data_IF_623028919516
#
_entry.id   IF_623028919516
#
_cell.length_a   1.000
_cell.length_b   1.000
_cell.length_c   1.000
_cell.angle_alpha   90.00
_cell.angle_beta   90.00
_cell.angle_gamma   90.00
#
_symmetry.space_group_name_H-M   'P 1'
#
loop_
_entity.id
_entity.type
_entity.pdbx_description
1 polymer ?
#
# COMPACT_ATOMS: atom_id res chain seq x y z
N UNK A 1 7.55 5.59 -9.42
CA UNK A 1 7.66 5.58 -7.86
C UNK A 1 6.91 6.79 -7.19
N UNK A 2 6.30 6.91 -6.02
CA UNK A 2 5.65 8.54 -5.40
C UNK A 2 6.86 9.30 -5.92
N UNK A 3 8.16 9.12 -5.79
CA UNK A 3 9.42 10.00 -5.64
C UNK A 3 8.89 10.84 -7.37
N UNK A 4 8.85 10.05 -8.39
CA UNK A 4 8.97 10.15 -9.59
C UNK A 4 7.84 11.53 -9.93
N UNK A 5 6.55 11.84 -9.17
CA UNK A 5 5.64 12.59 -9.32
C UNK A 5 6.24 13.73 -8.04
N UNK A 6 6.75 13.58 -6.67
CA UNK A 6 6.80 14.20 -5.96
C UNK A 6 8.50 14.14 -5.48
N UNK A 7 9.55 14.42 -6.04
CA UNK A 7 10.53 14.39 -5.67
C UNK A 7 11.23 14.84 -4.44
N UNK A 8 10.61 16.01 -4.09
CA UNK A 8 11.27 16.62 -2.72
C UNK A 8 10.27 16.24 -1.66
N UNK A 9 9.39 15.12 -1.84
CA UNK A 9 8.54 14.65 -0.50
C UNK A 9 9.35 13.68 -0.03
N UNK A 10 9.13 13.49 1.52
CA UNK A 10 10.08 12.69 2.01
C UNK A 10 9.21 11.24 2.23
N UNK A 11 9.99 9.91 1.87
CA UNK A 11 9.53 8.83 1.85
C UNK A 11 10.13 7.87 2.62
N UNK A 12 9.35 7.36 3.68
CA UNK A 12 9.24 6.31 4.60
C UNK A 12 8.83 4.77 3.56
N UNK A 13 10.32 3.80 3.45
CA UNK A 13 9.86 2.50 3.33
C UNK A 13 10.20 1.79 3.93
N UNK A 14 9.16 0.71 4.39
CA UNK A 14 9.84 -0.17 5.45
C UNK A 14 9.42 -1.84 4.59
N UNK A 15 10.13 -2.49 4.30
CA UNK A 15 10.33 -3.69 4.11
C UNK A 15 10.75 -5.01 4.95
N UNK A 16 9.81 -6.29 4.63
CA UNK A 16 9.60 -7.47 5.55
C UNK A 16 10.98 -7.88 4.89
N UNK A 17 11.03 -7.79 3.45
CA UNK A 17 11.95 -9.10 3.14
C UNK A 17 13.48 -8.22 3.11
N UNK A 18 14.49 -8.76 3.88
CA UNK A 18 15.59 -8.36 3.89
C UNK A 18 16.99 -9.02 2.62
N UNK A 19 16.14 -9.44 1.62
CA UNK A 19 16.55 -9.79 0.27
C UNK A 19 16.66 -8.45 -0.67
N UNK A 20 15.64 -7.54 -0.59
CA UNK A 20 15.43 -6.73 -1.38
C UNK A 20 16.27 -5.62 -0.58
N UNK A 21 17.04 -5.48 0.29
CA UNK A 21 18.03 -4.88 1.10
C UNK A 21 19.11 -3.68 0.25
N UNK A 22 19.32 -4.52 -0.50
CA UNK A 22 20.90 -3.99 -1.60
C UNK A 22 19.81 -3.14 -2.43
N UNK A 23 18.93 -3.88 -3.26
CA UNK A 23 18.12 -2.96 -4.41
C UNK A 23 17.29 -1.54 -3.59
N UNK A 24 16.87 -1.68 -2.75
CA UNK A 24 15.97 -0.53 -1.90
C UNK A 24 17.49 0.27 -1.23
N UNK A 25 18.52 0.11 -1.20
CA UNK A 25 19.18 0.98 -0.83
C UNK A 25 19.83 1.77 -1.97
N UNK A 26 19.52 1.24 -3.03
CA UNK A 26 20.08 1.75 -4.17
C UNK A 26 19.00 2.62 -4.31
N UNK A 27 17.65 2.47 -4.67
CA UNK A 27 16.65 3.42 -4.89
C UNK A 27 16.72 4.21 -3.80
N UNK A 28 16.77 4.03 -2.69
CA UNK A 28 17.23 5.38 -1.27
C UNK A 28 17.94 6.29 -1.59
N UNK A 29 18.94 5.83 -2.07
CA UNK A 29 19.72 6.80 -2.51
C UNK A 29 19.64 7.80 -3.45
N UNK A 30 19.10 7.23 -4.68
CA UNK A 30 18.26 8.25 -5.73
C UNK A 30 17.31 9.31 -5.15
N UNK A 31 16.82 8.66 -4.43
CA UNK A 31 15.10 9.61 -3.71
C UNK A 31 15.80 10.62 -3.03
N UNK A 32 16.83 10.11 -2.22
CA UNK A 32 17.37 11.12 -1.03
C UNK A 32 18.39 12.16 -1.47
N UNK A 33 18.85 12.10 -3.24
CA UNK A 33 19.30 13.31 -3.54
C UNK A 33 18.27 14.41 -3.55
N UNK A 34 16.99 14.42 -4.16
CA UNK A 34 15.60 15.37 -3.72
C UNK A 34 14.93 15.37 -2.92
N UNK A 35 15.28 14.29 -2.04
CA UNK A 35 14.53 14.36 -0.70
C UNK A 35 15.15 13.65 0.49
N UNK A 36 16.40 14.14 1.23
CA UNK A 36 16.90 13.78 2.41
C UNK A 36 16.82 12.99 3.67
N UNK A 37 15.38 13.43 3.34
CA UNK A 37 14.24 13.33 4.85
C UNK A 37 14.26 11.73 4.62
N UNK A 38 14.07 11.22 3.75
CA UNK A 38 13.66 9.60 2.96
C UNK A 38 14.62 8.75 3.39
N UNK A 39 14.01 7.87 4.63
CA UNK A 39 14.64 6.95 5.30
C UNK A 39 14.00 4.95 5.00
N UNK A 40 14.35 3.99 4.48
CA UNK A 40 14.28 3.04 4.88
C UNK A 40 14.70 1.97 6.06
N UNK A 41 13.31 1.14 6.33
CA UNK A 41 13.49 0.03 7.66
C UNK A 41 13.61 -1.34 6.66
N UNK A 42 14.65 -1.93 7.29
CA UNK A 42 14.02 -3.45 6.78
C UNK A 42 13.47 -4.20 7.98
N UNK A 43 12.07 -4.15 8.73
CA UNK A 43 11.41 -4.76 9.80
C UNK A 43 10.44 -5.30 9.22
N UNK A 44 9.57 -6.35 10.28
CA UNK A 44 8.70 -7.40 9.83
C UNK A 44 7.87 -6.58 10.65
N UNK A 45 6.45 -6.14 10.29
CA UNK A 45 5.69 -5.39 10.77
C UNK A 45 3.81 -6.22 10.90
N UNK A 46 3.91 -6.27 12.11
CA UNK A 46 2.62 -6.92 12.37
C UNK A 46 1.20 -6.12 13.76
N UNK A 47 1.10 -6.44 14.35
CA UNK A 47 -0.50 -6.11 14.62
C UNK A 47 0.21 -6.10 16.60
N UNK A 48 1.58 -7.04 16.60
CA UNK A 48 2.24 -6.64 17.89
C UNK A 48 3.48 -7.85 17.84
N UNK A 49 4.84 -6.96 18.57
CA UNK A 49 5.82 -8.12 18.70
C UNK A 49 5.21 -9.24 19.04
N UNK A 50 5.94 -10.15 18.02
CA UNK A 50 5.68 -11.80 18.36
C UNK A 50 6.81 -12.79 17.35
N UNK A 51 6.97 -13.79 18.12
CA UNK A 51 7.75 -14.54 16.88
C UNK A 51 6.67 -15.25 15.60
N UNK A 52 7.09 -15.16 14.71
CA UNK A 52 6.44 -15.61 13.19
C UNK A 52 7.20 -16.55 12.87
N UNK A 53 6.11 -17.57 11.65
CA UNK A 53 6.84 -18.28 10.51
C UNK A 53 6.83 -17.11 9.69
N UNK A 54 7.74 -16.76 8.76
CA UNK A 54 8.26 -16.03 7.71
C UNK A 54 8.63 -16.88 6.43
N UNK A 55 7.60 -16.82 5.38
CA UNK A 55 7.72 -17.85 4.33
C UNK A 55 8.19 -16.71 3.06
N UNK A 56 9.62 -18.03 2.99
CA UNK A 56 9.99 -17.52 1.60
C UNK A 56 10.22 -18.55 0.41
N UNK A 57 10.13 -18.24 -0.77
CA UNK A 57 10.36 -18.93 -1.62
C UNK A 57 11.85 -18.86 -2.29
N UNK A 58 12.27 -20.15 -2.62
CA UNK A 58 13.49 -20.25 -3.10
C UNK A 58 13.56 -19.86 -5.02
N UNK A 59 12.21 -19.42 -5.46
CA UNK A 59 11.90 -19.29 -7.33
C UNK A 59 12.46 -17.71 -7.00
N UNK A 60 13.75 -17.31 -8.14
CA UNK A 60 13.71 -15.74 -8.55
C UNK A 60 12.88 -15.67 -9.29
N UNK A 61 13.03 -14.14 -9.11
CA UNK A 61 11.54 -13.40 -9.51
C UNK A 61 10.08 -13.29 -9.25
N UNK A 62 9.88 -13.68 -8.08
CA UNK A 62 9.02 -13.87 -7.16
C UNK A 62 8.79 -13.25 -6.31
N UNK A 63 7.31 -12.61 -6.04
CA UNK A 63 6.54 -12.07 -5.17
C UNK A 63 6.06 -12.74 -4.11
N UNK A 64 5.97 -12.21 -3.04
CA UNK A 64 5.08 -13.07 -1.99
C UNK A 64 5.95 -13.47 -0.97
N UNK A 65 6.88 -13.30 -0.37
CA UNK A 65 7.70 -13.28 1.21
C UNK A 65 6.52 -12.49 1.57
N UNK A 66 6.41 -13.38 3.06
CA UNK A 66 5.40 -12.88 3.76
C UNK A 66 5.30 -13.68 5.20
N UNK A 67 4.51 -13.42 6.22
CA UNK A 67 4.08 -14.26 7.05
C UNK A 67 2.68 -15.21 7.21
N UNK A 68 2.20 -14.92 6.18
CA UNK A 68 1.06 -15.78 5.60
C UNK A 68 1.56 -16.30 3.81
N UNK A 69 1.49 -17.85 4.41
CA UNK A 69 2.06 -18.40 2.74
C UNK A 69 1.24 -18.54 1.84
N UNK A 70 1.40 -18.14 0.72
CA UNK A 70 1.05 -17.54 -0.54
C UNK A 70 0.46 -19.46 -0.52
N UNK A 71 -0.95 -19.24 -1.39
CA UNK A 71 -1.37 -20.48 -1.83
C UNK A 71 -1.22 -20.58 -3.43
N UNK A 72 -0.18 -20.91 -3.64
CA UNK A 72 0.02 -20.44 -5.12
C UNK A 72 1.23 -22.29 -5.24
N UNK A 73 2.05 -22.55 -6.53
CA UNK A 73 2.81 -23.34 -7.08
C UNK A 73 3.98 -22.81 -6.18
N UNK A 74 4.03 -21.68 -6.52
CA UNK A 74 5.68 -20.58 -6.32
C UNK A 74 5.79 -20.92 -4.35
N UNK A 75 4.48 -21.28 -3.89
CA UNK A 75 4.98 -21.33 -2.50
C UNK A 75 4.49 -22.95 -1.51
N UNK A 76 5.08 -23.51 -3.02
CA UNK A 76 4.65 -25.38 -2.72
C UNK A 76 5.79 -26.44 -2.66
N UNK A 77 5.90 -27.23 -1.89
CA UNK A 77 6.62 -28.52 -2.21
C UNK A 77 8.07 -27.17 -1.67
N UNK A 78 9.29 -28.40 -2.29
CA UNK A 78 10.31 -27.71 -1.95
C UNK A 78 10.94 -26.38 -2.61
N UNK A 79 10.00 -25.51 -2.88
CA UNK A 79 10.33 -23.86 -3.09
C UNK A 79 10.34 -23.41 -2.26
N UNK A 80 9.63 -23.52 -0.84
CA UNK A 80 9.92 -22.58 -0.03
C UNK A 80 10.71 -22.59 1.43
N UNK A 81 11.33 -21.51 1.84
CA UNK A 81 11.85 -21.86 2.93
C UNK A 81 10.80 -21.25 4.19
N UNK A 82 11.28 -21.75 5.35
CA UNK A 82 10.49 -21.25 6.64
C UNK A 82 11.73 -20.44 7.65
N UNK A 83 11.05 -19.12 7.89
CA UNK A 83 12.74 -18.81 8.84
C UNK A 83 11.71 -17.92 9.97
N UNK A 84 12.10 -18.37 11.06
CA UNK A 84 11.55 -17.89 12.41
C UNK A 84 11.81 -16.53 12.62
N UNK A 85 11.01 -15.73 12.51
CA UNK A 85 11.28 -14.02 12.78
C UNK A 85 10.65 -13.63 13.83
N UNK A 86 10.96 -12.33 14.22
CA UNK A 86 10.53 -11.67 15.38
C UNK A 86 9.91 -10.11 14.84
N UNK A 87 8.69 -9.91 14.62
CA UNK A 87 7.81 -8.75 14.33
C UNK A 87 7.85 -7.36 15.31
N UNK A 88 7.44 -6.36 14.70
CA UNK A 88 7.00 -5.24 15.65
C UNK A 88 5.98 -4.81 14.90
N UNK A 89 5.82 -3.51 15.81
CA UNK A 89 4.26 -2.55 14.85
C UNK A 89 4.63 -1.51 14.37
N UNK A 90 3.87 -1.00 13.43
CA UNK A 90 3.96 0.12 12.90
C UNK A 90 4.00 0.93 14.08
N UNK A 91 3.53 1.53 14.73
CA UNK A 91 3.45 2.10 15.70
C UNK A 91 5.14 2.74 16.68
N UNK A 92 5.54 1.40 16.98
CA UNK A 92 6.77 0.99 17.39
C UNK A 92 7.65 1.65 16.47
N UNK A 93 7.86 1.09 15.04
CA UNK A 93 8.95 1.48 14.41
C UNK A 93 8.92 2.86 14.01
N UNK A 94 7.59 3.69 13.36
CA UNK A 94 7.97 5.26 13.70
C UNK A 94 7.93 6.09 14.46
N UNK A 95 7.87 5.62 16.16
CA UNK A 95 7.69 6.30 17.15
C UNK A 95 9.22 7.29 17.26
N UNK A 96 10.21 7.33 16.78
CA UNK A 96 11.14 8.08 16.58
C UNK A 96 11.65 8.69 15.33
N UNK A 97 10.37 8.51 14.49
CA UNK A 97 10.49 8.94 13.17
C UNK A 97 9.65 9.98 13.12
N UNK A 98 8.32 9.99 13.62
CA UNK A 98 7.69 10.59 13.53
C UNK A 98 6.12 9.97 12.57
N UNK A 99 4.79 10.36 13.07
CA UNK A 99 3.34 10.00 12.46
C UNK A 99 2.99 10.56 11.73
N UNK A 100 3.28 12.03 11.31
CA UNK A 100 2.78 12.74 10.55
C UNK A 100 2.53 11.79 9.35
N UNK A 101 2.58 11.21 8.52
CA UNK A 101 2.17 11.14 7.42
C UNK A 101 1.07 11.49 6.39
N UNK A 102 0.92 12.21 5.08
CA UNK A 102 -0.13 12.38 4.57
C UNK A 102 -0.97 10.97 3.58
N UNK A 103 -0.15 10.42 2.93
CA UNK A 103 -0.68 9.03 2.36
C UNK A 103 0.29 7.99 2.72
N UNK A 104 -0.37 7.19 3.21
CA UNK A 104 0.31 5.60 3.42
C UNK A 104 -0.19 4.33 2.38
N UNK A 105 0.53 3.63 1.88
CA UNK A 105 0.36 2.65 1.07
C UNK A 105 0.71 1.29 2.18
N UNK A 106 -0.30 0.38 2.26
CA UNK A 106 0.17 -0.84 2.65
C UNK A 106 -0.11 -2.32 1.49
N UNK A 107 0.73 -2.81 1.30
CA UNK A 107 0.63 -4.16 0.16
C UNK A 107 1.85 -5.10 0.90
N UNK A 108 1.43 -5.76 1.47
CA UNK A 108 2.44 -6.75 2.44
C UNK A 108 1.47 -8.55 2.02
N UNK A 109 1.23 -8.79 1.26
CA UNK A 109 0.74 -9.77 0.98
C UNK A 109 0.07 -10.65 2.13
N UNK A 110 -0.95 -10.24 2.69
CA UNK A 110 -1.58 -10.50 3.74
C UNK A 110 -1.88 -10.13 4.94
N UNK A 111 -0.34 -9.00 5.31
CA UNK A 111 -0.06 -8.50 6.42
C UNK A 111 -1.07 -7.21 7.10
N UNK A 112 -1.82 -7.10 5.93
CA UNK A 112 -2.57 -5.38 5.91
C UNK A 112 -3.44 -4.97 7.08
N UNK A 113 -4.36 -6.01 7.56
CA UNK A 113 -5.04 -6.02 9.01
C UNK A 113 -4.09 -5.91 10.05
N UNK A 114 -3.07 -6.74 10.23
CA UNK A 114 -2.46 -6.89 11.49
C UNK A 114 -1.49 -5.43 11.32
N UNK A 115 -0.87 -4.80 10.44
CA UNK A 115 -0.31 -3.66 10.03
C UNK A 115 -1.70 -2.22 11.08
N UNK A 116 -2.55 -2.53 9.97
CA UNK A 116 -3.32 -1.62 10.49
C UNK A 116 -3.57 -1.60 12.22
N UNK A 117 -4.01 -2.49 12.74
CA UNK A 117 -4.06 -3.01 14.17
C UNK A 117 -3.01 -2.68 15.02
N UNK A 118 -1.66 -2.67 14.73
CA UNK A 118 -0.29 -2.48 15.53
C UNK A 118 -0.13 -1.31 15.06
N UNK A 119 -0.87 -0.51 14.13
CA UNK A 119 -0.58 0.92 13.32
C UNK A 119 -1.16 1.95 13.37
N UNK A 120 -2.64 1.84 14.94
CA UNK A 120 -3.31 2.94 14.66
C UNK A 120 -3.20 4.30 14.84
N UNK A 121 -1.95 4.67 15.99
CA UNK A 121 -1.68 5.81 16.12
C UNK A 121 -0.83 6.30 14.66
N UNK A 122 0.17 5.65 13.77
CA UNK A 122 0.68 6.27 12.57
C UNK A 122 -0.52 6.33 11.81
N UNK A 123 -1.57 5.44 11.32
CA UNK A 123 -2.45 5.62 10.65
C UNK A 123 -3.32 6.66 11.19
N UNK A 124 -3.58 7.00 12.16
CA UNK A 124 -5.08 7.87 12.57
C UNK A 124 -4.31 9.66 12.00
N UNK A 125 -2.98 9.74 11.72
CA UNK A 125 -2.47 10.79 11.18
C UNK A 125 -2.73 11.25 9.60
N UNK A 126 -2.80 10.06 9.11
CA UNK A 126 -3.05 9.82 7.73
C UNK A 126 -4.24 10.91 7.01
N UNK A 127 -3.86 11.44 6.06
CA UNK A 127 -5.46 11.79 4.88
C UNK A 127 -5.61 10.18 4.00
N UNK A 128 -5.26 10.10 3.74
CA UNK A 128 -5.12 8.77 2.54
C UNK A 128 -4.46 7.82 2.84
N UNK A 129 -5.33 6.37 2.74
CA UNK A 129 -4.66 5.21 2.40
C UNK A 129 -4.98 4.14 1.39
N UNK A 130 -3.76 4.34 0.69
CA UNK A 130 -4.04 2.66 -0.16
C UNK A 130 -4.13 1.33 0.52
N UNK A 131 -4.64 0.50 0.14
CA UNK A 131 -4.51 -0.66 1.29
C UNK A 131 -4.35 -2.10 -0.53
N UNK A 132 -3.78 -3.00 -0.82
CA UNK A 132 -4.45 -3.85 -1.86
C UNK A 132 -4.75 -5.15 -0.75
N UNK A 133 -6.08 -5.42 -1.14
CA UNK A 133 -6.80 -6.41 0.02
C UNK A 133 -7.34 -7.69 -1.18
N UNK A 134 -6.73 -8.91 -0.40
CA UNK A 134 -7.50 -10.00 -1.32
C UNK A 134 -9.04 -10.23 -1.20
N UNK A 135 -9.13 -10.57 -2.03
CA UNK A 135 -10.75 -11.39 -2.05
C UNK A 135 -11.12 -12.80 -2.06
N UNK A 136 -9.97 -13.37 -2.32
CA UNK A 136 -9.56 -14.92 -2.16
C UNK A 136 -8.64 -15.20 -1.57
N UNK A 137 -8.71 -16.42 -1.09
CA UNK A 137 -7.49 -16.82 0.01
C UNK A 137 -6.31 -17.12 -0.84
N UNK A 138 -5.41 -16.19 -1.12
CA UNK A 138 -4.54 -16.10 -2.08
C UNK A 138 -3.34 -16.59 -0.92
N UNK A 139 -3.34 -15.47 0.47
CA UNK A 139 -2.61 -15.73 1.42
C UNK A 139 -3.68 -16.53 2.66
N UNK A 140 -2.30 -17.42 2.59
CA UNK A 140 -3.77 -18.59 4.12
C UNK A 140 -3.86 -18.15 4.80
N UNK A 141 -5.15 -18.22 5.51
CA UNK A 141 -5.73 -17.34 6.38
C UNK A 141 -5.57 -15.84 6.87
N UNK A 142 -4.94 -15.05 5.81
CA UNK A 142 -4.84 -13.11 5.74
C UNK A 142 -6.28 -13.13 5.92
N UNK A 143 -6.59 -12.15 6.32
CA UNK A 143 -7.96 -11.31 6.51
C UNK A 143 -8.23 -10.97 5.37
N UNK A 144 -9.75 -11.21 4.85
CA UNK A 144 -10.17 -10.31 3.76
C UNK A 144 -10.37 -8.92 3.78
N UNK A 145 -10.73 -8.43 2.58
CA UNK A 145 -11.20 -7.18 2.53
C UNK A 145 -11.86 -6.49 3.23
N UNK A 146 -13.23 -7.44 3.50
CA UNK A 146 -14.19 -6.82 4.61
C UNK A 146 -13.49 -6.50 6.20
N UNK A 147 -12.43 -7.20 6.58
CA UNK A 147 -11.91 -7.23 7.76
C UNK A 147 -11.25 -5.64 7.43
N UNK A 148 -10.50 -5.24 6.65
CA UNK A 148 -9.71 -4.44 6.13
C UNK A 148 -10.89 -2.63 5.98
N UNK A 149 -11.52 -2.99 5.49
CA UNK A 149 -12.45 -1.74 5.16
C UNK A 149 -13.25 -1.91 6.61
N UNK A 150 -13.31 -2.68 8.03
CA UNK A 150 -14.32 -2.71 9.13
C UNK A 150 -12.79 -1.99 9.70
N UNK A 151 -11.77 -2.65 9.76
CA UNK A 151 -10.80 -1.70 10.68
C UNK A 151 -10.28 0.31 10.39
N UNK A 152 -10.66 0.28 9.47
CA UNK A 152 -9.74 1.36 9.06
C UNK A 152 -11.57 2.23 9.22
N UNK A 153 -12.71 1.77 8.85
CA UNK A 153 -14.16 2.35 9.08
C UNK A 153 -14.59 2.65 10.63
N UNK A 154 -13.50 2.01 11.67
CA UNK A 154 -13.35 2.10 13.22
C UNK A 154 -12.41 3.07 13.02
N UNK A 155 -11.25 3.35 12.71
CA UNK A 155 -10.37 4.79 12.49
C UNK A 155 -10.83 5.95 11.75
N UNK A 156 -12.39 6.07 11.50
CA UNK A 156 -13.04 7.16 10.97
C UNK A 156 -12.09 7.23 9.43
N UNK A 157 -11.94 6.06 8.63
CA UNK A 157 -11.70 6.02 7.21
C UNK A 157 -13.12 5.59 6.48
N UNK A 158 -13.13 6.01 5.35
CA UNK A 158 -13.94 5.64 4.24
C UNK A 158 -13.55 5.61 2.98
N UNK A 159 -13.86 4.17 2.14
CA UNK A 159 -13.72 3.97 0.97
C UNK A 159 -13.94 5.19 -0.28
N UNK A 160 -12.64 5.67 -1.30
CA UNK A 160 -13.23 6.61 -2.08
C UNK A 160 -12.80 6.37 -3.07
N UNK A 161 -12.09 5.44 -3.69
CA UNK A 161 -11.96 5.00 -4.93
C UNK A 161 -11.29 3.07 -5.12
N UNK A 162 -11.00 2.72 -6.46
CA UNK A 162 -10.37 1.65 -6.59
C UNK A 162 -9.56 1.78 -7.61
N UNK A 163 -8.41 1.44 -7.55
CA UNK A 163 -7.34 1.72 -8.18
C UNK A 163 -6.78 0.25 -9.15
N UNK A 164 -6.63 -0.82 -8.49
CA UNK A 164 -6.45 -1.59 -9.95
C UNK A 164 -7.29 -2.94 -9.00
N UNK A 165 -7.05 -3.77 -10.47
CA UNK A 165 -7.64 -5.00 -10.08
C UNK A 165 -7.21 -5.94 -10.96
N UNK A 166 -6.89 -6.85 -9.75
CA UNK A 166 -6.22 -8.14 -10.08
C UNK A 166 -6.79 -9.64 -10.50
N UNK A 167 -6.59 -9.73 -11.62
CA UNK A 167 -7.43 -11.22 -11.93
C UNK A 167 -6.31 -12.29 -11.69
N UNK A 168 -6.79 -13.64 -11.06
CA UNK A 168 -6.02 -14.75 -11.52
C UNK A 168 -5.81 -14.92 -12.71
N UNK A 169 -5.42 -16.01 -13.41
CA UNK A 169 -5.11 -16.42 -15.11
C UNK A 169 -6.57 -17.54 -15.05
N UNK A 170 -7.77 -17.75 -14.45
CA UNK A 170 -8.77 -18.66 -14.39
C UNK A 170 -10.03 -17.63 -14.48
N UNK A 171 -9.60 -16.20 -14.26
CA UNK A 171 -10.27 -15.20 -14.24
C UNK A 171 -11.27 -14.65 -12.86
N UNK A 172 -10.84 -15.78 -11.73
CA UNK A 172 -11.21 -15.28 -10.26
C UNK A 172 -10.66 -13.51 -9.93
N UNK A 173 -11.28 -12.98 -9.25
CA UNK A 173 -10.91 -11.46 -9.10
C UNK A 173 -9.93 -12.08 -7.50
N UNK A 174 -8.68 -11.73 -7.37
CA UNK A 174 -7.90 -11.62 -6.51
C UNK A 174 -7.45 -11.25 -5.63
N UNK A 175 -7.27 -10.02 -6.06
CA UNK A 175 -7.55 -8.58 -5.05
C UNK A 175 -7.88 -7.31 -5.57
N UNK A 176 -7.21 -6.25 -5.09
CA UNK A 176 -8.05 -4.69 -5.39
C UNK A 176 -7.16 -4.03 -4.57
N UNK A 177 -6.59 -3.06 -5.07
CA UNK A 177 -6.31 -1.76 -4.54
C UNK A 177 -6.89 -0.54 -4.22
N UNK A 178 -7.59 0.06 -2.78
CA UNK A 178 -8.59 0.14 -2.16
C UNK A 178 -8.33 1.83 -1.64
N UNK A 179 -8.67 2.54 -2.26
CA UNK A 179 -8.08 4.32 -1.96
C UNK A 179 -9.37 4.53 -0.19
N UNK A 180 -8.40 4.78 0.78
CA UNK A 180 -9.31 5.60 1.92
C UNK A 180 -9.14 6.80 2.31
N UNK A 181 -9.81 7.28 2.26
CA UNK A 181 -9.92 8.84 3.43
C UNK A 181 -10.28 9.12 4.73
N UNK A 182 -10.20 10.07 5.50
CA UNK A 182 -10.60 10.46 6.93
C UNK A 182 -11.62 10.88 6.15
N UNK A 183 -13.15 10.34 7.09
CA UNK A 183 -14.46 10.87 7.03
C UNK A 183 -14.94 12.25 7.03
N UNK A 184 -13.64 13.06 7.75
CA UNK A 184 -13.76 14.59 8.13
C UNK A 184 -13.12 14.96 6.95
N UNK A 185 -12.21 14.49 5.91
CA UNK A 185 -11.84 15.60 4.68
C UNK A 185 -12.73 16.06 3.79
N UNK A 186 -12.40 17.66 3.81
CA UNK A 186 -13.42 18.54 3.53
C UNK A 186 -13.23 18.57 2.07
N UNK A 187 -12.33 18.13 1.34
CA UNK A 187 -11.83 18.03 -0.56
C UNK A 187 -12.56 16.68 -1.04
N UNK A 188 -13.64 16.56 -0.27
CA UNK A 188 -14.61 15.40 -1.11
C UNK A 188 -16.22 16.22 -1.33
N UNK A 189 -16.79 17.20 -0.51
CA UNK A 189 -17.83 18.37 -0.63
C UNK A 189 -18.32 18.11 -2.58
N UNK A 190 -19.27 17.53 -2.41
CA UNK A 190 -19.86 17.65 -3.87
C UNK A 190 -20.15 19.43 -4.11
N UNK A 191 -20.15 20.21 -5.20
CA UNK A 191 -20.00 21.30 -5.43
C UNK A 191 -20.76 21.52 -6.51
N UNK A 192 -21.92 22.01 -6.34
CA UNK A 192 -23.45 22.47 -6.70
C UNK A 192 -22.75 23.66 -7.86
N UNK A 193 -21.63 23.17 -8.50
CA UNK A 193 -21.57 25.02 -9.37
C UNK A 193 -21.96 24.25 -10.79
N UNK A 194 -23.04 25.06 -11.41
CA UNK A 194 -23.80 25.46 -12.87
C UNK A 194 -22.57 24.82 -13.53
N UNK A 195 -23.06 24.40 -15.11
CA UNK A 195 -22.05 23.59 -15.82
C UNK A 195 -21.79 24.70 -16.43
N UNK A 196 -20.90 25.67 -16.98
CA UNK A 196 -21.04 26.22 -18.17
C UNK A 196 -19.67 25.71 -18.91
N UNK A 197 -19.69 26.06 -20.83
CA UNK A 197 -19.36 25.08 -21.28
C UNK A 197 -18.28 25.12 -21.40
N UNK A 198 -17.12 24.08 -21.95
CA UNK A 198 -15.73 23.64 -21.93
C UNK A 198 -14.91 23.18 -21.42
N UNK A 199 -15.21 22.47 -20.31
CA UNK A 199 -14.36 20.85 -19.82
C UNK A 199 -14.92 19.83 -19.91
N UNK A 200 -13.90 18.84 -21.03
CA UNK A 200 -14.23 17.73 -21.35
C UNK A 200 -14.09 16.97 -19.56
N UNK A 201 -15.16 16.36 -19.13
CA UNK A 201 -15.60 15.79 -17.75
C UNK A 201 -14.74 13.93 -17.56
N UNK A 202 -14.27 14.00 -17.19
CA UNK A 202 -14.15 12.70 -17.05
C UNK A 202 -14.57 12.31 -15.36
N UNK A 203 -15.42 11.14 -15.31
CA UNK A 203 -16.25 10.78 -14.41
C UNK A 203 -15.22 10.38 -12.94
N UNK A 204 -15.45 11.68 -11.99
CA UNK A 204 -15.01 11.60 -10.68
C UNK A 204 -14.05 13.07 -10.34
N UNK A 205 -15.10 14.07 -9.48
CA UNK A 205 -14.57 15.19 -9.45
C UNK A 205 -13.84 14.98 -7.91
N UNK A 206 -12.96 14.39 -7.37
CA UNK A 206 -12.33 14.33 -6.16
C UNK A 206 -11.33 15.90 -6.53
N UNK A 207 -11.57 16.74 -6.20
CA UNK A 207 -10.90 18.34 -5.71
C UNK A 207 -10.08 18.77 -4.61
N UNK A 208 -8.85 18.23 -5.16
CA UNK A 208 -7.47 17.94 -3.92
C UNK A 208 -6.74 19.64 -4.60
N UNK A 209 -6.52 20.22 -3.77
CA UNK A 209 -5.95 21.88 -4.24
C UNK A 209 -4.71 21.98 -2.87
N UNK A 210 -3.42 22.05 -2.90
CA UNK A 210 -2.95 22.85 -4.10
C UNK A 210 -1.65 22.12 -4.68
N UNK A 211 -1.75 22.06 -6.27
CA UNK A 211 -0.77 21.47 -6.81
C UNK A 211 0.20 19.72 -6.95
N UNK A 212 -0.24 19.42 -5.75
CA UNK A 212 -0.19 18.21 -5.86
C UNK A 212 -0.81 16.71 -6.18
N UNK A 213 -2.45 16.96 -6.66
CA UNK A 213 -3.03 15.72 -6.97
C UNK A 213 -3.20 15.80 -8.58
N UNK A 214 -3.10 16.68 -9.11
CA UNK A 214 -3.98 16.52 -10.70
C UNK A 214 -2.85 15.77 -11.26
N UNK A 215 -1.62 15.56 -10.73
CA UNK A 215 -0.41 15.24 -11.65
C UNK A 215 -0.44 13.64 -11.39
N UNK A 216 -0.78 13.27 -10.22
CA UNK A 216 -0.84 11.89 -9.49
C UNK A 216 -2.22 10.95 -10.51
N UNK A 217 -3.50 11.72 -10.64
CA UNK A 217 -4.18 11.06 -11.58
C UNK A 217 -4.19 10.93 -13.19
N UNK A 218 -3.21 12.06 -13.75
CA UNK A 218 -3.26 12.10 -14.79
C UNK A 218 -2.07 10.90 -15.30
N UNK A 219 -1.17 10.41 -14.59
CA UNK A 219 -0.19 9.52 -14.48
C UNK A 219 -0.59 8.42 -14.56
N UNK A 220 -1.18 7.87 -13.15
CA UNK A 220 -2.13 6.71 -12.98
C UNK A 220 -2.98 6.34 -14.19
N UNK A 221 -3.77 7.14 -14.78
CA UNK A 221 -4.31 6.80 -16.02
C UNK A 221 -3.58 6.66 -17.10
N UNK A 222 -2.14 7.05 -16.91
CA UNK A 222 -1.86 6.48 -18.45
C UNK A 222 -0.69 5.36 -18.39
N UNK A 223 -0.67 4.85 -16.61
CA UNK A 223 -0.35 3.54 -16.80
C UNK A 223 -1.31 2.80 -17.27
N UNK A 224 -2.57 2.57 -16.75
CA UNK A 224 -3.64 1.91 -17.35
C UNK A 224 -3.72 1.73 -18.88
N UNK A 225 -3.72 2.63 -19.54
CA UNK A 225 -3.63 2.58 -21.31
C UNK A 225 -2.20 2.69 -22.01
N UNK A 226 -1.24 1.79 -21.56
CA UNK A 226 -0.26 1.32 -22.07
C UNK A 226 0.09 -0.24 -22.00
N UNK A 227 -0.79 -0.79 -21.89
CA UNK A 227 -1.08 -2.09 -22.11
C UNK A 227 -1.75 -2.08 -23.46
N UNK A 228 -1.17 -1.65 -24.74
CA UNK A 228 -1.42 -1.83 -26.11
C UNK A 228 -0.10 -2.30 -26.46
N UNK A 229 0.01 -3.47 -26.79
CA UNK A 229 0.62 -4.38 -27.96
C UNK A 229 2.49 -4.39 -27.88
N UNK A 230 2.61 -5.43 -26.70
CA UNK A 230 3.72 -6.26 -27.35
C UNK A 230 4.14 -7.26 -26.60
#
# INVERSE_FOLDING_TARGET
MAHDIFPETPILIIEGNSDHTEILNHILKSITVNSPKSKLLIELISDHKKEVTYYKTTLNGTTGNSIYKENSTHFSSNNVIEEKRITTTLDQTTKNIGTNYDFIKIDVQGSEADIIKGGKQTIQNANYILVEAQLIEYNKKAPFIDEIIKLLSELSFRMVDIFEIHYLPDGRLNEIDILFTKNNNSELKISNKNKTKNNIWLKYDICINRETPKKMISQILKRTFNKKLK
#
